data_IF_829457311858
#
_entry.id   IF_829457311858
#
_cell.length_a   1.000
_cell.length_b   1.000
_cell.length_c   1.000
_cell.angle_alpha   90.00
_cell.angle_beta   90.00
_cell.angle_gamma   90.00
#
_symmetry.space_group_name_H-M   'P 1'
#
loop_
_entity.id
_entity.type
_entity.pdbx_description
1 polymer ?
#
# COMPACT_ATOMS: atom_id res chain seq x y z
N UNK A 1 -1.61 -12.84 -50.47
CA UNK A 1 -2.45 -11.59 -50.75
C UNK A 1 -4.02 -12.34 -50.31
N UNK A 2 -4.40 -11.91 -49.49
CA UNK A 2 -5.77 -11.81 -48.81
C UNK A 2 -6.73 -13.29 -48.55
N UNK A 3 -6.31 -13.90 -47.37
CA UNK A 3 -7.37 -14.74 -46.47
C UNK A 3 -7.85 -14.50 -45.17
N UNK A 4 -7.68 -13.17 -45.08
CA UNK A 4 -7.88 -12.72 -43.20
C UNK A 4 -8.84 -12.05 -42.94
N UNK A 5 -9.84 -11.40 -43.48
CA UNK A 5 -10.70 -10.12 -43.28
C UNK A 5 -11.70 -10.38 -43.06
N UNK A 6 -12.31 -11.93 -43.10
CA UNK A 6 -13.93 -12.34 -43.54
C UNK A 6 -14.47 -13.09 -42.25
N UNK A 7 -13.82 -13.93 -41.33
CA UNK A 7 -13.75 -14.06 -40.04
C UNK A 7 -14.22 -12.96 -39.06
N UNK A 8 -14.09 -12.17 -39.06
CA UNK A 8 -14.41 -10.96 -37.67
C UNK A 8 -15.40 -9.88 -38.35
N UNK A 9 -15.67 -10.04 -39.37
CA UNK A 9 -17.43 -9.71 -39.74
C UNK A 9 -18.33 -10.65 -39.35
N UNK A 10 -18.08 -11.70 -39.32
CA UNK A 10 -19.47 -12.88 -39.12
C UNK A 10 -19.74 -12.67 -37.21
N UNK A 11 -18.77 -13.02 -36.79
CA UNK A 11 -18.84 -12.54 -35.25
C UNK A 11 -19.95 -11.40 -34.49
N UNK A 12 -19.22 -10.43 -35.23
CA UNK A 12 -20.52 -9.44 -34.84
C UNK A 12 -21.64 -9.51 -35.58
N UNK A 13 -22.20 -9.69 -36.12
CA UNK A 13 -23.29 -10.04 -36.50
C UNK A 13 -24.21 -11.53 -35.49
N UNK A 14 -23.57 -12.39 -35.31
CA UNK A 14 -24.32 -13.03 -34.40
C UNK A 14 -24.92 -12.20 -33.15
N UNK A 15 -23.53 -11.77 -32.51
CA UNK A 15 -23.81 -11.18 -31.14
C UNK A 15 -24.95 -9.92 -31.35
N UNK A 16 -25.46 -9.33 -32.19
CA UNK A 16 -26.58 -8.56 -32.68
C UNK A 16 -28.14 -9.33 -32.71
N UNK A 17 -27.85 -10.78 -32.93
CA UNK A 17 -29.35 -11.56 -32.93
C UNK A 17 -29.31 -11.58 -31.86
N UNK A 18 -28.37 -11.89 -30.64
CA UNK A 18 -29.23 -12.63 -29.27
C UNK A 18 -29.30 -10.94 -28.14
N UNK A 19 -29.27 -9.98 -28.87
CA UNK A 19 -29.64 -9.00 -27.66
C UNK A 19 -31.04 -8.85 -28.13
N UNK A 20 -31.95 -9.04 -28.84
CA UNK A 20 -33.03 -8.69 -29.40
C UNK A 20 -34.35 -9.82 -28.64
N UNK A 21 -33.76 -10.58 -28.09
CA UNK A 21 -34.74 -11.60 -27.49
C UNK A 21 -34.96 -11.65 -25.76
N UNK A 22 -34.12 -10.56 -24.97
CA UNK A 22 -34.81 -10.30 -23.66
C UNK A 22 -35.46 -9.63 -23.01
N UNK A 23 -35.62 -8.43 -23.56
CA UNK A 23 -36.41 -7.77 -23.77
C UNK A 23 -38.10 -7.95 -23.28
N UNK A 24 -37.94 -8.43 -23.26
CA UNK A 24 -39.80 -8.75 -23.28
C UNK A 24 -40.17 -9.67 -21.42
N UNK A 25 -38.90 -10.08 -21.21
CA UNK A 25 -38.94 -11.25 -20.17
C UNK A 25 -38.73 -10.00 -18.84
N UNK A 26 -38.40 -8.79 -18.73
CA UNK A 26 -38.15 -8.24 -17.42
C UNK A 26 -39.07 -7.38 -16.85
N UNK A 27 -40.37 -7.19 -17.56
CA UNK A 27 -41.90 -6.49 -17.06
C UNK A 27 -42.32 -7.25 -16.14
N UNK A 28 -42.30 -8.94 -15.61
CA UNK A 28 -43.08 -9.28 -15.13
C UNK A 28 -42.41 -9.88 -13.41
N UNK A 29 -41.49 -9.48 -12.65
CA UNK A 29 -40.71 -9.82 -11.82
C UNK A 29 -40.59 -8.71 -10.52
N UNK A 30 -41.15 -7.63 -11.44
CA UNK A 30 -40.82 -6.57 -10.00
C UNK A 30 -41.70 -6.70 -8.82
N UNK A 31 -42.47 -7.54 -8.68
CA UNK A 31 -43.73 -7.69 -7.32
C UNK A 31 -42.92 -8.84 -6.79
N UNK A 32 -41.84 -9.44 -6.85
CA UNK A 32 -42.03 -10.37 -5.84
C UNK A 32 -40.80 -9.96 -4.82
N UNK A 33 -40.19 -8.77 -4.60
CA UNK A 33 -39.11 -8.69 -3.72
C UNK A 33 -40.36 -7.74 -2.43
N UNK A 34 -41.06 -8.52 -2.39
CA UNK A 34 -41.38 -8.38 -1.00
C UNK A 34 -40.82 -7.74 0.14
N UNK A 35 -41.38 -6.60 0.97
CA UNK A 35 -40.94 -6.36 1.86
C UNK A 35 -40.00 -6.73 3.01
N UNK A 36 -38.90 -7.24 2.39
CA UNK A 36 -38.10 -7.66 3.31
C UNK A 36 -37.19 -6.23 4.13
N UNK A 37 -37.75 -6.69 5.64
CA UNK A 37 -37.21 -5.88 6.60
C UNK A 37 -35.99 -4.96 6.37
N UNK A 38 -36.09 -3.54 6.67
CA UNK A 38 -34.67 -2.88 6.32
C UNK A 38 -33.61 -3.63 7.22
N UNK A 39 -32.28 -3.52 6.44
CA UNK A 39 -30.97 -3.76 7.19
C UNK A 39 -31.17 -3.25 8.30
N UNK A 40 -31.14 -3.25 9.37
CA UNK A 40 -30.64 -2.72 10.63
C UNK A 40 -29.59 -1.84 10.18
N UNK A 41 -29.34 -0.58 10.51
CA UNK A 41 -28.35 0.72 10.04
C UNK A 41 -27.03 -0.54 10.62
N UNK A 42 -26.02 -0.83 9.60
CA UNK A 42 -24.87 -1.62 9.91
C UNK A 42 -24.50 -0.28 10.67
N UNK A 43 -24.29 -0.84 12.21
CA UNK A 43 -23.21 -0.12 13.39
C UNK A 43 -21.80 0.71 12.56
N UNK A 44 -22.69 1.93 12.62
CA UNK A 44 -21.46 3.05 11.89
C UNK A 44 -20.32 2.64 12.50
N UNK A 45 -19.48 2.24 11.81
CA UNK A 45 -17.57 1.52 12.15
C UNK A 45 -17.15 3.00 13.03
N UNK A 46 -17.14 2.64 13.88
CA UNK A 46 -16.25 4.05 15.02
C UNK A 46 -15.00 3.90 13.60
N UNK A 47 -15.41 5.71 13.32
CA UNK A 47 -14.44 6.31 12.77
C UNK A 47 -13.18 6.18 13.08
N UNK A 48 -12.52 5.45 11.84
CA UNK A 48 -11.26 4.89 12.04
C UNK A 48 -10.17 6.02 12.13
N UNK A 49 -8.64 5.80 12.39
CA UNK A 49 -8.02 7.01 12.58
C UNK A 49 -7.98 7.70 11.42
N UNK A 50 -7.51 9.17 11.48
CA UNK A 50 -8.04 10.00 10.50
C UNK A 50 -7.16 10.26 9.40
N UNK A 51 -5.92 9.30 9.38
CA UNK A 51 -4.91 9.05 8.38
C UNK A 51 -5.02 8.51 6.95
N UNK A 52 -5.96 8.73 6.13
CA UNK A 52 -6.61 7.62 5.32
C UNK A 52 -5.16 8.09 3.74
N UNK A 53 -4.58 9.34 3.77
CA UNK A 53 -3.57 9.78 2.82
C UNK A 53 -2.63 9.04 3.62
N UNK A 54 -1.40 8.75 2.12
CA UNK A 54 0.20 8.02 2.51
C UNK A 54 1.25 8.46 1.97
N UNK A 55 1.69 9.31 1.77
CA UNK A 55 3.19 9.81 1.24
C UNK A 55 3.91 8.73 1.37
N UNK A 56 4.83 8.13 0.35
CA UNK A 56 5.83 7.15 0.74
C UNK A 56 6.68 7.37 -0.31
N UNK A 57 7.68 7.10 0.18
CA UNK A 57 9.46 7.45 -0.30
C UNK A 57 10.32 6.14 0.00
N UNK A 58 10.90 6.01 -1.46
CA UNK A 58 11.67 5.04 -0.93
C UNK A 58 13.16 5.66 -1.90
N UNK A 59 14.64 5.16 -1.15
CA UNK A 59 15.59 5.95 -1.84
C UNK A 59 17.09 5.59 -1.07
N UNK A 60 17.99 5.57 -1.83
CA UNK A 60 19.40 5.27 -0.97
C UNK A 60 19.98 6.64 -0.39
N UNK A 61 21.13 6.55 0.05
CA UNK A 61 22.00 7.59 0.24
C UNK A 61 23.51 7.32 0.59
N UNK A 62 24.32 8.32 -0.08
CA UNK A 62 25.98 7.77 0.06
C UNK A 62 26.07 7.23 0.74
N UNK A 63 27.18 6.94 1.22
CA UNK A 63 28.27 6.78 2.42
C UNK A 63 28.24 8.21 3.37
N UNK A 64 28.57 9.17 2.33
CA UNK A 64 29.36 10.33 2.89
C UNK A 64 28.36 11.41 3.10
N UNK A 65 27.91 11.74 4.11
CA UNK A 65 26.83 12.87 4.64
C UNK A 65 25.37 12.30 4.91
N UNK A 66 25.88 10.68 4.80
CA UNK A 66 24.46 10.25 5.56
C UNK A 66 24.06 10.78 6.61
N UNK A 67 25.15 10.79 7.45
CA UNK A 67 24.66 11.00 8.84
C UNK A 67 24.12 12.55 9.45
N UNK A 68 24.66 13.59 8.49
CA UNK A 68 24.43 15.11 8.26
C UNK A 68 22.80 14.99 7.47
N UNK A 69 22.47 13.86 7.10
CA UNK A 69 21.32 14.04 5.86
C UNK A 69 20.33 13.63 7.06
N UNK A 70 20.99 12.54 7.94
CA UNK A 70 19.16 11.84 8.61
C UNK A 70 19.24 13.00 10.07
N UNK A 71 20.25 13.35 10.12
CA UNK A 71 20.09 14.49 11.34
C UNK A 71 19.16 15.98 10.78
N UNK A 72 19.53 16.17 9.69
CA UNK A 72 18.65 17.33 9.30
C UNK A 72 17.23 16.58 9.17
N UNK A 73 16.99 15.28 8.29
CA UNK A 73 16.19 15.04 8.16
C UNK A 73 14.84 14.86 9.17
N UNK A 74 15.42 14.47 10.38
CA UNK A 74 15.05 13.78 11.61
C UNK A 74 14.50 15.28 12.54
N UNK A 75 15.86 15.99 12.55
CA UNK A 75 15.51 17.42 13.26
C UNK A 75 14.97 18.90 12.90
N UNK A 76 14.93 18.66 11.23
CA UNK A 76 14.43 19.84 10.44
C UNK A 76 13.23 19.54 9.86
N UNK A 77 13.39 18.87 8.76
CA UNK A 77 12.11 18.42 7.58
C UNK A 77 11.31 17.83 8.43
N UNK A 78 11.30 16.82 9.05
CA UNK A 78 10.05 15.97 9.23
C UNK A 78 9.61 17.08 10.41
N UNK A 79 9.99 17.43 11.37
CA UNK A 79 9.82 18.39 12.38
C UNK A 79 8.59 19.89 11.88
N UNK A 80 9.19 20.42 10.68
CA UNK A 80 8.64 21.58 9.82
C UNK A 80 7.60 20.76 8.83
N UNK A 81 7.77 20.00 8.45
CA UNK A 81 6.53 18.84 7.37
C UNK A 81 5.32 19.06 8.36
N UNK A 82 5.17 18.42 9.73
CA UNK A 82 4.52 18.16 10.56
C UNK A 82 3.31 19.49 11.09
N UNK A 83 3.80 20.66 11.10
CA UNK A 83 3.45 21.80 10.99
C UNK A 83 1.98 22.04 10.02
N UNK A 84 2.46 21.71 8.56
CA UNK A 84 1.40 21.87 7.74
C UNK A 84 0.29 21.28 7.95
N UNK A 85 -0.91 21.98 7.72
CA UNK A 85 -2.13 21.20 8.02
C UNK A 85 -2.40 20.39 7.53
N UNK A 86 -3.21 19.52 8.42
CA UNK A 86 -3.12 17.74 7.29
C UNK A 86 -2.83 16.91 7.59
N UNK A 87 -0.99 17.51 7.74
CA UNK A 87 -0.41 15.82 7.69
C UNK A 87 -0.09 15.96 9.40
N UNK A 88 -0.34 14.51 9.46
CA UNK A 88 -0.82 13.95 10.97
C UNK A 88 0.38 13.12 11.72
N UNK A 89 1.21 12.79 10.61
CA UNK A 89 2.60 11.66 11.40
C UNK A 89 3.19 11.62 10.64
N UNK A 90 4.47 11.41 10.50
CA UNK A 90 5.96 10.78 9.57
C UNK A 90 6.47 9.91 10.41
N UNK A 91 7.08 8.92 9.97
CA UNK A 91 7.81 8.03 10.34
C UNK A 91 8.83 7.55 9.11
N UNK A 92 9.91 7.73 9.52
CA UNK A 92 11.45 7.25 8.83
C UNK A 92 12.27 5.67 9.38
N UNK A 93 12.71 4.85 8.07
CA UNK A 93 12.77 3.26 8.46
C UNK A 93 13.68 3.47 7.32
N UNK A 94 14.83 2.27 7.67
CA UNK A 94 15.86 1.44 7.52
C UNK A 94 15.18 0.15 6.97
N UNK A 95 15.78 -0.16 5.95
CA UNK A 95 15.43 -1.83 5.78
C UNK A 95 16.19 -2.54 6.14
N UNK A 96 15.52 -3.89 6.28
CA UNK A 96 16.45 -5.02 6.45
C UNK A 96 16.14 -6.46 5.65
N UNK A 97 17.59 -6.75 5.33
CA UNK A 97 17.57 -8.01 4.43
C UNK A 97 16.33 -9.58 5.26
N UNK A 98 15.41 -9.26 4.19
CA UNK A 98 15.47 -11.02 4.87
C UNK A 98 15.60 -12.08 5.05
N UNK A 99 15.90 -12.56 6.08
CA UNK A 99 16.55 -13.40 6.35
C UNK A 99 15.73 -14.88 6.00
N UNK A 100 16.39 -15.70 5.20
CA UNK A 100 15.12 -17.19 4.80
C UNK A 100 14.33 -16.39 3.57
N UNK A 101 14.79 -15.89 2.50
CA UNK A 101 13.99 -15.83 1.34
C UNK A 101 12.98 -16.19 1.17
N UNK A 102 11.75 -16.10 1.05
CA UNK A 102 10.73 -17.01 0.58
C UNK A 102 10.49 -17.56 -0.54
N UNK A 103 10.43 -18.62 -1.31
CA UNK A 103 10.98 -19.47 -2.60
C UNK A 103 9.60 -18.92 -3.25
N UNK A 104 8.97 -17.55 -2.93
CA UNK A 104 7.83 -17.19 -3.98
C UNK A 104 8.86 -16.22 -5.04
N UNK A 105 8.51 -16.70 -6.38
CA UNK A 105 9.45 -15.63 -7.40
C UNK A 105 9.02 -14.17 -7.72
N UNK A 106 9.51 -13.11 -7.09
CA UNK A 106 8.63 -11.81 -7.13
C UNK A 106 9.06 -10.99 -8.62
N UNK A 107 8.12 -10.62 -9.69
CA UNK A 107 8.76 -10.23 -10.70
C UNK A 107 8.44 -8.58 -10.22
N UNK A 108 10.01 -8.28 -10.87
CA UNK A 108 10.34 -6.41 -10.64
C UNK A 108 9.98 -6.31 -12.20
N UNK A 109 9.68 -4.59 -11.99
CA UNK A 109 9.64 -4.25 -13.13
C UNK A 109 10.91 -3.48 -13.47
N UNK A 110 11.76 -3.48 -14.75
CA UNK A 110 12.48 -3.17 -15.70
C UNK A 110 12.04 -1.68 -16.31
N UNK A 111 11.63 -1.11 -15.77
CA UNK A 111 11.30 0.31 -15.95
C UNK A 111 12.49 1.36 -15.90
N UNK A 112 13.25 2.01 -16.80
CA UNK A 112 14.39 2.32 -16.07
C UNK A 112 13.97 3.98 -15.39
N UNK A 113 13.03 4.22 -15.61
CA UNK A 113 12.03 5.61 -15.29
C UNK A 113 11.35 5.44 -13.57
N UNK A 114 11.58 4.29 -13.24
CA UNK A 114 11.38 3.75 -11.46
C UNK A 114 12.63 3.92 -10.99
N UNK A 115 12.62 4.74 -9.78
CA UNK A 115 13.82 4.52 -9.04
C UNK A 115 14.26 3.11 -8.30
N UNK A 116 15.44 2.90 -8.12
CA UNK A 116 15.70 1.64 -7.41
C UNK A 116 15.91 1.99 -6.19
N UNK A 117 16.08 2.44 -5.22
CA UNK A 117 16.46 3.07 -4.15
C UNK A 117 15.73 2.23 -3.21
N UNK A 118 16.04 1.61 -2.11
CA UNK A 118 15.22 1.09 -1.11
C UNK A 118 15.72 0.68 0.23
N UNK A 119 17.11 1.34 0.49
CA UNK A 119 17.03 1.33 1.87
C UNK A 119 16.32 1.98 2.29
N UNK A 120 16.37 3.15 2.75
CA UNK A 120 15.45 4.46 3.05
C UNK A 120 13.87 4.04 2.56
N UNK A 121 13.44 4.43 3.73
CA UNK A 121 11.62 4.60 3.48
C UNK A 121 10.90 5.38 4.51
N UNK A 122 10.25 6.52 3.34
CA UNK A 122 9.84 7.74 4.38
C UNK A 122 8.34 7.48 4.14
N UNK A 123 7.21 7.60 5.26
CA UNK A 123 6.39 7.73 5.19
C UNK A 123 5.62 8.76 5.97
N UNK A 124 4.60 9.23 5.15
CA UNK A 124 3.69 10.70 5.49
C UNK A 124 2.81 9.95 5.42
N UNK A 125 1.70 10.40 6.89
CA UNK A 125 0.54 10.39 6.81
C UNK A 125 -0.38 11.16 7.17
N UNK A 126 -1.34 11.39 6.07
CA UNK A 126 -2.11 12.92 6.05
C UNK A 126 -3.65 12.44 6.10
N UNK A 127 -4.71 13.54 6.65
CA UNK A 127 -6.04 13.30 6.66
C UNK A 127 -6.62 12.56 5.45
N UNK A 128 -6.37 12.87 4.21
CA UNK A 128 -6.41 12.51 3.01
C UNK A 128 -5.34 12.47 1.97
N UNK A 129 -5.75 11.68 0.92
CA UNK A 129 -4.85 11.61 -0.26
C UNK A 129 -3.88 13.25 -0.96
N UNK A 130 -5.40 14.08 -1.01
CA UNK A 130 -5.41 15.79 -1.55
C UNK A 130 -4.71 16.27 -0.71
N UNK A 131 -4.72 16.40 0.68
CA UNK A 131 -3.44 17.33 1.31
C UNK A 131 -2.27 17.04 0.74
N UNK A 132 -1.43 16.24 -0.30
CA UNK A 132 -0.20 15.89 -1.10
C UNK A 132 -0.59 16.36 -2.67
N UNK A 133 -1.71 17.37 -2.70
CA UNK A 133 -1.67 17.54 -4.03
C UNK A 133 -1.34 19.06 -4.44
N UNK A 134 -1.50 20.09 -2.88
CA UNK A 134 -1.71 21.31 -3.34
C UNK A 134 -0.72 22.10 -1.69
N UNK A 135 0.60 21.84 -1.26
CA UNK A 135 1.72 21.75 -2.22
C UNK A 135 1.88 20.52 -2.93
N UNK A 136 2.37 19.68 -3.68
CA UNK A 136 2.96 18.32 -3.99
C UNK A 136 3.71 18.67 -3.08
N UNK A 137 4.59 16.76 -2.59
CA UNK A 137 6.03 16.72 -2.27
C UNK A 137 7.25 17.12 -2.93
N UNK A 138 7.06 16.82 -4.05
CA UNK A 138 8.28 17.85 -4.64
C UNK A 138 8.21 19.60 -5.03
N UNK A 139 7.28 20.50 -4.52
CA UNK A 139 6.72 21.49 -4.56
C UNK A 139 7.36 22.22 -3.28
N UNK A 140 7.04 21.23 -2.17
CA UNK A 140 7.90 21.45 -1.22
C UNK A 140 9.38 21.45 -0.99
N UNK A 141 9.63 20.33 -1.83
CA UNK A 141 11.24 19.85 -1.67
C UNK A 141 11.46 20.61 -2.50
N UNK A 142 10.82 21.68 -3.49
CA UNK A 142 11.97 23.15 -4.40
C UNK A 142 11.89 23.92 -3.73
N UNK A 143 10.86 23.99 -3.06
CA UNK A 143 10.73 25.82 -2.57
C UNK A 143 11.70 25.22 -0.81
N UNK A 144 12.65 24.66 -0.82
CA UNK A 144 12.94 24.59 0.03
C UNK A 144 14.64 25.79 0.28
N UNK A 145 14.89 26.13 1.77
CA UNK A 145 16.39 27.13 1.23
C UNK A 145 17.48 25.73 0.58
N UNK A 146 18.46 26.76 0.30
CA UNK A 146 19.47 25.46 -0.88
C UNK A 146 20.26 24.76 0.02
N UNK A 147 20.44 25.13 0.89
CA UNK A 147 21.11 23.58 2.23
C UNK A 147 20.12 22.45 2.15
N UNK A 148 18.76 22.86 2.32
CA UNK A 148 17.72 21.92 2.47
C UNK A 148 17.54 20.66 0.93
N UNK A 149 17.49 21.71 -0.06
CA UNK A 149 17.88 20.90 -1.80
C UNK A 149 19.02 20.48 -1.72
N UNK A 150 20.16 20.49 -1.39
CA UNK A 150 21.28 19.92 -1.41
C UNK A 150 21.14 18.48 -0.80
N UNK A 151 20.29 18.41 0.42
CA UNK A 151 20.29 17.66 1.45
C UNK A 151 19.20 16.57 0.65
N UNK A 152 18.15 17.00 0.38
CA UNK A 152 16.71 16.26 -0.77
C UNK A 152 17.60 15.59 -1.90
N UNK A 153 18.94 16.60 -2.44
CA UNK A 153 19.81 15.89 -3.96
C UNK A 153 20.21 14.78 -3.05
N UNK A 154 20.77 14.76 -2.02
CA UNK A 154 21.51 12.94 -1.74
C UNK A 154 20.58 11.70 -1.81
N UNK A 155 19.71 11.69 -1.97
CA UNK A 155 18.46 11.11 -2.29
C UNK A 155 18.44 9.85 -3.95
N UNK A 156 19.42 8.53 -3.49
CA UNK A 156 19.49 8.20 -4.62
C UNK A 156 18.42 7.19 -5.16
N UNK A 157 18.00 6.95 -6.47
CA UNK A 157 17.00 6.57 -6.74
C UNK A 157 15.98 6.26 -6.37
N UNK A 158 16.02 7.56 -5.99
CA UNK A 158 14.24 8.40 -5.06
C UNK A 158 13.13 7.67 -5.92
N UNK A 159 12.06 7.15 -5.71
CA UNK A 159 10.53 6.99 -5.72
C UNK A 159 9.80 7.32 -5.19
N UNK A 160 8.66 7.84 -5.46
CA UNK A 160 7.76 8.58 -4.45
C UNK A 160 6.29 8.10 -5.08
N UNK A 161 5.50 7.04 -4.06
CA UNK A 161 4.13 7.19 -4.27
C UNK A 161 2.95 7.82 -3.06
N UNK A 162 2.15 8.63 -3.71
CA UNK A 162 1.17 9.16 -3.24
C UNK A 162 -0.01 8.25 -3.33
N UNK A 163 -0.77 7.78 -1.86
CA UNK A 163 -2.08 6.99 -1.79
C UNK A 163 -2.86 6.96 -1.06
N UNK A 164 -3.96 6.84 -1.31
CA UNK A 164 -5.56 6.97 -0.41
C UNK A 164 -5.81 5.18 -0.38
N UNK A 165 -6.37 5.34 0.95
CA UNK A 165 -6.52 4.09 1.57
C UNK A 165 -8.09 3.69 1.31
N UNK A 166 -7.79 1.92 0.93
CA UNK A 166 -9.04 1.60 0.11
C UNK A 166 -9.12 0.23 1.30
N UNK A 167 -8.29 -0.16 1.99
CA UNK A 167 -8.55 -0.84 3.05
C UNK A 167 -7.87 -0.95 4.36
N UNK A 168 -8.75 -1.21 5.63
CA UNK A 168 -7.49 -1.31 7.01
C UNK A 168 -8.26 -2.35 7.70
N UNK A 169 -7.45 -3.33 8.27
CA UNK A 169 -7.42 -4.26 9.35
C UNK A 169 -6.65 -4.09 10.33
N UNK A 170 -7.42 -3.89 11.61
CA UNK A 170 -6.82 -3.77 13.22
C UNK A 170 -6.60 -5.10 13.54
N UNK A 171 -4.98 -4.73 13.97
CA UNK A 171 -4.46 -6.31 14.32
C UNK A 171 -4.66 -6.30 15.97
N UNK A 172 -4.58 -7.88 15.91
CA UNK A 172 -4.51 -7.75 17.83
C UNK A 172 -3.71 -7.49 18.55
N UNK A 173 -2.72 -6.65 18.67
CA UNK A 173 -1.74 -5.64 19.03
C UNK A 173 -1.88 -3.90 18.70
N UNK A 174 -3.08 -3.56 18.31
CA UNK A 174 -3.34 -2.48 18.15
C UNK A 174 -3.87 -1.63 19.42
N UNK A 175 -4.55 -3.11 20.10
CA UNK A 175 -4.95 -2.14 21.19
C UNK A 175 -4.29 -1.68 22.54
N UNK A 176 -2.73 -2.51 22.47
CA UNK A 176 -1.55 -2.47 23.12
C UNK A 176 -0.51 -1.75 22.82
N UNK A 177 -0.38 -1.04 21.30
CA UNK A 177 0.31 -0.77 20.89
C UNK A 177 -0.12 0.99 21.02
N UNK A 178 0.82 2.00 21.76
CA UNK A 178 0.22 2.75 22.68
C UNK A 178 0.69 4.05 21.51
N UNK A 179 1.53 4.33 20.35
CA UNK A 179 1.74 5.31 19.58
C UNK A 179 0.59 5.95 18.74
N UNK A 180 -0.23 5.75 19.14
CA UNK A 180 -1.78 6.06 18.33
C UNK A 180 -1.99 6.44 17.13
N UNK A 181 -1.81 7.38 16.53
CA UNK A 181 -1.50 8.02 15.19
C UNK A 181 -0.04 7.48 14.26
N UNK A 182 -0.01 6.85 13.95
CA UNK A 182 1.61 6.59 13.71
C UNK A 182 1.72 5.27 13.16
N UNK A 183 2.87 5.03 12.15
CA UNK A 183 3.33 3.67 11.71
C UNK A 183 3.64 2.97 12.36
N UNK A 184 3.85 1.39 12.60
CA UNK A 184 4.29 0.82 13.75
C UNK A 184 5.94 0.62 13.68
N UNK A 185 6.90 0.47 14.95
CA UNK A 185 8.33 -0.10 14.54
C UNK A 185 8.75 -0.69 13.72
N UNK A 186 8.36 -2.03 13.12
CA UNK A 186 8.61 -3.00 11.95
C UNK A 186 7.54 -2.58 11.16
N UNK A 187 7.52 -2.89 9.77
CA UNK A 187 6.87 -2.54 8.53
C UNK A 187 7.16 -3.48 7.78
N UNK A 188 6.48 -4.52 6.97
CA UNK A 188 6.43 -4.94 5.94
C UNK A 188 5.60 -3.89 4.68
N UNK A 189 6.51 -3.23 3.70
CA UNK A 189 5.60 -2.56 2.63
C UNK A 189 6.06 -3.07 1.36
N UNK A 190 4.98 -3.43 0.35
CA UNK A 190 5.02 -4.02 -1.23
C UNK A 190 4.23 -2.85 -2.04
N UNK A 191 4.93 -2.45 -3.24
CA UNK A 191 4.41 -1.58 -3.90
C UNK A 191 4.69 -2.26 -5.30
N UNK A 192 3.39 -2.47 -6.63
CA UNK A 192 3.26 -3.21 -7.31
C UNK A 192 1.99 -2.84 -7.89
N UNK A 193 2.39 -3.26 -9.18
CA UNK A 193 1.03 -3.10 -10.49
C UNK A 193 1.01 -4.61 -10.74
N UNK A 194 -0.99 -4.50 -10.92
CA UNK A 194 -1.53 -6.25 -11.21
C UNK A 194 -1.86 -5.87 -12.81
N UNK A 195 -1.96 -6.97 -13.68
CA UNK A 195 -2.81 -6.94 -14.77
C UNK A 195 -4.42 -6.76 -14.32
N UNK A 196 -4.85 -6.01 -15.08
CA UNK A 196 -6.28 -5.00 -15.26
C UNK A 196 -7.16 -6.97 -14.74
N UNK A 197 -7.02 -7.39 -15.39
CA UNK A 197 -7.78 -8.95 -15.45
C UNK A 197 -8.09 -9.89 -14.17
N UNK A 198 -6.71 -9.71 -13.22
CA UNK A 198 -6.72 -10.09 -12.13
C UNK A 198 -6.76 -8.94 -10.83
N UNK A 199 -7.47 -7.68 -10.82
CA UNK A 199 -7.29 -6.69 -10.03
C UNK A 199 -8.28 -6.98 -9.11
N UNK A 200 -9.46 -7.02 -9.78
CA UNK A 200 -10.69 -7.44 -8.30
C UNK A 200 -10.72 -8.51 -7.54
N UNK A 201 -10.26 -9.90 -8.29
CA UNK A 201 -9.71 -11.12 -7.42
C UNK A 201 -8.57 -10.53 -6.75
N UNK A 202 -7.31 -9.85 -7.03
CA UNK A 202 -6.53 -9.44 -6.46
C UNK A 202 -7.18 -8.60 -4.96
N UNK A 203 -8.03 -7.30 -5.02
CA UNK A 203 -8.62 -6.66 -3.94
C UNK A 203 -9.64 -7.79 -3.18
N UNK A 204 -10.37 -8.71 -3.54
CA UNK A 204 -11.01 -9.27 -2.93
C UNK A 204 -10.35 -10.51 -2.14
N UNK A 205 -9.02 -11.35 -2.39
CA UNK A 205 -8.24 -11.79 -1.46
C UNK A 205 -7.58 -11.36 -0.46
N UNK A 206 -7.20 -9.81 -0.76
CA UNK A 206 -6.69 -9.03 0.09
C UNK A 206 -7.83 -8.62 1.62
N UNK A 207 -8.57 -8.35 0.93
CA UNK A 207 -9.85 -7.64 2.06
C UNK A 207 -10.41 -9.15 2.35
N UNK A 208 -11.18 -10.36 2.00
CA UNK A 208 -11.86 -11.52 2.57
C UNK A 208 -10.76 -12.24 3.64
N UNK A 209 -8.98 -12.06 2.91
CA UNK A 209 -8.29 -13.46 3.61
C UNK A 209 -6.97 -12.89 3.93
N UNK A 210 -6.21 -12.10 3.08
CA UNK A 210 -4.91 -11.84 3.28
C UNK A 210 -4.79 -10.78 4.71
N UNK A 211 -5.69 -9.78 4.89
CA UNK A 211 -5.26 -8.30 5.45
C UNK A 211 -5.98 -9.27 6.74
N UNK A 212 -7.52 -9.74 7.17
CA UNK A 212 -7.63 -10.92 8.17
C UNK A 212 -6.36 -11.79 9.24
N UNK A 213 -5.84 -12.74 8.32
CA UNK A 213 -5.05 -13.80 8.62
C UNK A 213 -3.58 -12.75 8.77
N UNK A 214 -3.81 -11.57 8.34
CA UNK A 214 -2.67 -10.95 9.45
C UNK A 214 -2.53 -10.45 10.75
N UNK A 215 -4.14 -9.73 10.33
CA UNK A 215 -4.30 -9.02 11.65
C UNK A 215 -5.02 -9.91 12.84
N UNK A 216 -4.96 -11.45 12.35
CA UNK A 216 -5.00 -12.13 13.74
C UNK A 216 -4.05 -12.71 14.20
N UNK A 217 -2.62 -12.36 13.53
CA UNK A 217 -1.32 -13.02 14.41
C UNK A 217 -1.34 -11.82 15.40
N UNK A 218 -0.48 -12.01 17.02
CA UNK A 218 -0.45 -11.30 18.03
C UNK A 218 0.52 -10.20 17.86
N UNK A 219 1.59 -10.38 17.29
CA UNK A 219 2.36 -9.09 16.62
C UNK A 219 1.63 -8.36 15.65
N UNK A 220 0.74 -8.64 14.88
CA UNK A 220 0.39 -7.57 13.75
C UNK A 220 -0.53 -6.19 14.84
N UNK A 221 0.02 -5.24 14.42
CA UNK A 221 -0.80 -4.01 14.90
C UNK A 221 -1.45 -3.34 13.79
N UNK A 222 -1.57 -3.19 12.53
CA UNK A 222 -2.69 -3.01 11.65
C UNK A 222 -1.89 -3.30 9.91
N UNK A 223 -3.13 -4.05 9.28
CA UNK A 223 -2.92 -3.93 7.27
C UNK A 223 -3.34 -2.81 6.88
N UNK A 224 -2.73 -1.99 5.59
CA UNK A 224 -3.56 -1.16 4.88
C UNK A 224 -3.55 -1.59 3.78
N UNK A 225 -4.39 -1.45 2.77
CA UNK A 225 -4.61 -1.46 1.68
C UNK A 225 -4.80 -0.09 0.74
N UNK A 226 -3.81 0.33 0.51
CA UNK A 226 -3.89 1.46 -0.64
C UNK A 226 -3.33 1.36 -1.90
N UNK A 227 -4.13 2.22 -2.77
CA UNK A 227 -4.16 2.89 -3.59
C UNK A 227 -3.69 4.26 -4.58
N UNK A 228 -2.63 4.43 -5.62
CA UNK A 228 -1.92 5.60 -5.42
C UNK A 228 -2.73 6.29 -6.37
N UNK A 229 -2.81 7.94 -5.83
CA UNK A 229 -3.19 8.56 -6.71
C UNK A 229 -1.67 9.63 -7.58
N UNK A 230 -0.58 9.20 -6.93
CA UNK A 230 0.16 9.40 -8.18
C UNK A 230 1.35 8.60 -7.55
N UNK A 231 2.11 8.25 -8.57
CA UNK A 231 3.07 7.06 -8.21
C UNK A 231 3.24 6.05 -9.63
N UNK A 232 4.25 5.24 -9.48
CA UNK A 232 4.34 4.19 -10.67
C UNK A 232 3.42 3.01 -10.23
N UNK A 233 3.48 2.58 -8.83
CA UNK A 233 2.51 1.73 -8.40
C UNK A 233 1.29 2.18 -7.90
N UNK A 234 0.28 1.46 -9.05
CA UNK A 234 -0.81 1.34 -8.28
C UNK A 234 -1.27 0.53 -6.86
N UNK A 235 -0.95 -0.13 -6.32
CA UNK A 235 -1.24 -0.70 -5.27
C UNK A 235 -0.09 -0.85 -4.23
N UNK A 236 -0.11 -0.66 -3.03
CA UNK A 236 0.62 -0.52 -1.80
C UNK A 236 -0.14 -1.31 -1.02
N UNK A 237 0.71 -2.32 -0.29
CA UNK A 237 0.43 -2.97 1.04
C UNK A 237 1.30 -2.57 2.15
N UNK A 238 0.58 -2.28 3.27
CA UNK A 238 1.39 -2.02 4.55
C UNK A 238 0.98 -2.45 5.47
N UNK A 239 1.90 -3.65 5.99
CA UNK A 239 2.13 -4.36 7.48
C UNK A 239 2.50 -3.87 8.11
N UNK A 240 1.81 -3.52 9.60
CA UNK A 240 2.61 -3.22 10.25
C UNK A 240 2.85 -3.71 11.45
N UNK A 241 4.01 -4.73 12.10
CA UNK A 241 4.24 -5.20 13.42
C UNK A 241 4.77 -4.35 14.89
N UNK A 242 4.94 -4.84 16.22
CA UNK A 242 5.20 -4.29 17.19
C UNK A 242 6.98 -4.43 16.94
N UNK A 243 7.30 -5.47 16.49
CA UNK A 243 8.56 -5.58 16.52
C UNK A 243 9.14 -6.53 15.44
N UNK A 244 10.44 -6.94 14.93
CA UNK A 244 11.18 -7.38 13.84
C UNK A 244 10.80 -8.63 13.92
N UNK A 245 10.84 -9.56 15.54
CA UNK A 245 10.90 -11.01 16.42
C UNK A 245 9.58 -11.29 15.78
N UNK A 246 8.57 -10.32 15.91
CA UNK A 246 6.82 -10.33 16.30
C UNK A 246 6.95 -10.60 14.10
N UNK A 247 7.58 -10.10 13.43
CA UNK A 247 7.32 -10.21 11.86
C UNK A 247 7.79 -11.03 11.80
N UNK A 248 9.05 -11.37 12.15
CA UNK A 248 9.88 -13.01 11.53
C UNK A 248 8.79 -14.39 12.06
N UNK A 249 7.94 -13.95 12.90
CA UNK A 249 7.60 -15.02 13.28
C UNK A 249 5.91 -15.20 12.86
N UNK A 250 5.44 -14.08 12.86
CA UNK A 250 3.96 -14.32 12.31
C UNK A 250 3.96 -14.49 11.08
N UNK A 251 4.78 -13.05 10.30
CA UNK A 251 4.38 -13.14 8.87
C UNK A 251 4.05 -14.20 7.53
N UNK A 252 5.06 -15.12 7.42
CA UNK A 252 4.64 -16.13 6.59
C UNK A 252 4.08 -17.29 7.31
N UNK A 253 3.98 -17.29 8.47
CA UNK A 253 2.74 -18.36 9.00
C UNK A 253 1.39 -17.45 8.84
N UNK A 254 0.97 -16.47 8.46
CA UNK A 254 -0.22 -15.80 7.74
C UNK A 254 0.00 -15.83 6.76
N UNK A 255 0.82 -15.74 5.68
CA UNK A 255 1.40 -15.50 4.21
C UNK A 255 0.86 -16.93 3.81
N UNK A 256 1.01 -18.37 4.37
CA UNK A 256 1.19 -19.65 4.40
C UNK A 256 -0.63 -20.02 4.66
N UNK A 257 -1.41 -19.46 5.33
CA UNK A 257 -3.18 -19.39 5.77
C UNK A 257 -3.82 -18.47 4.83
N UNK A 258 -3.15 -17.68 4.00
CA UNK A 258 -4.36 -16.73 2.83
C UNK A 258 -3.30 -16.76 1.79
N UNK A 259 -3.48 -17.56 0.94
CA UNK A 259 -2.75 -17.47 -0.44
C UNK A 259 -3.82 -16.49 -1.21
N UNK A 260 -3.01 -15.34 -1.94
CA UNK A 260 -3.59 -14.36 -3.00
C UNK A 260 -3.74 -15.27 -3.99
N UNK A 261 -5.05 -15.99 -4.18
CA UNK A 261 -5.50 -16.44 -5.60
C UNK A 261 -7.12 -16.69 -5.95
N UNK A 262 -7.17 -17.18 -6.64
CA UNK A 262 -8.64 -17.42 -6.83
C UNK A 262 -9.17 -18.76 -7.68
N UNK A 263 -9.61 -19.83 -7.27
CA UNK A 263 -9.78 -20.92 -8.18
C UNK A 263 -8.60 -21.85 -7.65
N UNK A 264 -8.22 -21.93 -6.73
CA UNK A 264 -6.65 -22.60 -6.33
C UNK A 264 -5.66 -21.95 -6.96
N UNK A 265 -5.81 -20.87 -8.13
CA UNK A 265 -4.20 -20.32 -8.77
C UNK A 265 -3.99 -19.01 -8.00
N UNK A 266 -2.54 -19.13 -7.72
CA UNK A 266 -1.82 -17.89 -6.65
C UNK A 266 -1.74 -16.43 -8.11
N UNK A 267 -1.86 -15.71 -7.70
CA UNK A 267 -1.92 -14.59 -8.81
C UNK A 267 -0.72 -13.37 -8.21
N UNK A 268 -0.19 -14.09 -7.34
CA UNK A 268 1.43 -13.53 -6.94
C UNK A 268 2.15 -13.34 -8.31
N UNK A 269 2.44 -14.98 -9.31
CA UNK A 269 3.37 -14.14 -10.04
C UNK A 269 3.03 -13.65 -11.43
N UNK A 270 1.72 -13.06 -11.12
CA UNK A 270 1.68 -12.02 -12.19
C UNK A 270 1.96 -10.69 -12.14
N UNK A 271 2.24 -10.08 -10.15
CA UNK A 271 2.21 -8.91 -9.55
C UNK A 271 3.91 -8.68 -9.84
N UNK A 272 3.70 -7.47 -10.80
CA UNK A 272 5.22 -6.86 -10.72
C UNK A 272 5.35 -5.72 -9.96
N UNK A 273 6.37 -5.63 -9.05
CA UNK A 273 6.50 -5.07 -7.86
C UNK A 273 7.68 -3.59 -7.83
N UNK A 274 7.69 -2.77 -7.58
CA UNK A 274 9.20 -1.62 -7.99
C UNK A 274 10.12 -2.56 -7.77
N UNK A 275 11.41 -2.26 -7.83
CA UNK A 275 12.31 -2.56 -7.72
C UNK A 275 12.46 -2.74 -6.10
N UNK A 276 13.19 -3.93 -5.81
CA UNK A 276 13.95 -4.56 -4.70
C UNK A 276 12.50 -4.52 -4.11
N UNK A 277 11.61 -4.00 -3.65
CA UNK A 277 10.03 -4.76 -3.33
C UNK A 277 9.45 -6.28 -3.15
N UNK A 278 8.95 -6.38 -2.26
CA UNK A 278 8.52 -5.78 -0.91
C UNK A 278 9.75 -5.85 0.34
N UNK A 279 9.32 -4.70 0.89
CA UNK A 279 10.49 -4.24 1.71
C UNK A 279 9.89 -4.29 3.13
N UNK A 280 10.94 -5.16 3.96
CA UNK A 280 11.16 -5.09 5.59
C UNK A 280 11.70 -4.01 5.69
N UNK A 281 11.25 -2.91 7.12
CA UNK A 281 11.91 -2.32 7.58
C UNK A 281 11.76 -1.95 9.39
N UNK A 282 13.14 -1.56 9.49
CA UNK A 282 12.49 -0.45 11.06
C UNK A 282 12.78 0.74 11.43
N UNK A 283 11.83 1.08 12.00
CA UNK A 283 11.66 2.48 12.40
C UNK A 283 13.11 3.10 12.67
N UNK A 284 13.36 4.09 12.33
CA UNK A 284 14.47 5.17 12.60
C UNK A 284 14.13 6.69 13.43
N UNK A 285 12.79 6.94 12.98
CA UNK A 285 12.24 8.00 13.31
C UNK A 285 11.00 8.16 13.23
N UNK A 286 9.90 8.50 14.67
CA UNK A 286 10.49 9.16 15.45
C UNK A 286 11.32 7.81 16.35
N UNK A 287 12.06 7.56 17.27
CA UNK A 287 12.87 6.55 18.00
C UNK A 287 11.65 5.60 18.46
N UNK A 288 11.98 4.51 18.67
CA UNK A 288 11.27 3.23 19.31
C UNK A 288 11.61 3.18 20.71
N UNK A 289 10.65 3.87 21.27
CA UNK A 289 10.45 3.89 22.86
C UNK A 289 11.26 2.40 23.47
N UNK A 290 12.08 2.35 24.09
CA UNK A 290 12.64 0.62 24.38
C UNK A 290 11.49 0.40 25.68
N UNK A 291 11.07 -0.47 25.32
CA UNK A 291 9.56 -1.34 26.07
C UNK A 291 10.35 -0.88 27.18
N UNK A 292 9.85 -0.49 28.37
CA UNK A 292 10.33 -0.85 29.63
C UNK A 292 9.73 -2.14 30.03
N UNK A 293 10.37 -3.20 30.13
CA UNK A 293 10.05 -4.40 31.02
C UNK A 293 9.80 -4.08 32.12
N UNK A 294 8.43 -3.97 32.33
CA UNK A 294 8.06 -4.51 33.83
C UNK A 294 7.82 -5.80 33.97
#
# INVERSE_FOLDING_TARGET
MTRHDESAGRRRREFLKVAGGVATALAATADAFGQGARPQSAARRPAGPPDRGLWATWYDLPVEGREAYLNWLHGTYLPALLTRPGYLWAAHYATREREGGGATQIHHTTDPKVGTGYHYILLVGATDADVFGNPTPSAINAALPEAGRKMVAMRVGERVNITTETGRCEGGAATTYKDGMGAAPCIQIGSFNCPVEYEEEMHAGYVASRMPAHCATASCVRTRKLNSVAGWAKHVILYEYTSLDGFNRDYEAANSKSPLGVGGHSIVPYLVHAPSGPNSALRLWPPVEASRAG
#
